data_IF_949192978653
#
_entry.id   IF_949192978653
#
_cell.length_a   1.000
_cell.length_b   1.000
_cell.length_c   1.000
_cell.angle_alpha   90.00
_cell.angle_beta   90.00
_cell.angle_gamma   90.00
#
_symmetry.space_group_name_H-M   'P 1'
#
loop_
_entity.id
_entity.type
_entity.pdbx_description
1 polymer ?
#
# COMPACT_ATOMS: atom_id res chain seq x y z
N UNK A 1 -1.58 -43.67 -27.64
CA UNK A 1 -1.42 -43.14 -26.30
C UNK A 1 -2.65 -42.47 -25.83
N UNK A 2 -3.28 -42.61 -24.92
CA UNK A 2 -4.72 -41.69 -24.30
C UNK A 2 -3.94 -40.45 -23.41
N UNK A 3 -4.16 -39.00 -24.07
CA UNK A 3 -3.86 -37.94 -23.17
C UNK A 3 -4.09 -38.04 -22.02
N UNK A 4 -3.32 -37.61 -21.04
CA UNK A 4 -4.31 -37.45 -19.92
C UNK A 4 -5.03 -36.08 -19.21
N UNK A 5 -5.76 -35.89 -18.19
CA UNK A 5 -6.48 -35.19 -17.82
C UNK A 5 -5.88 -33.53 -17.90
N UNK A 6 -4.28 -33.58 -17.64
CA UNK A 6 -3.51 -32.47 -17.38
C UNK A 6 -2.91 -32.10 -18.77
N UNK A 7 -2.58 -33.44 -19.70
CA UNK A 7 -1.90 -32.70 -21.46
C UNK A 7 -3.35 -32.04 -21.74
N UNK A 8 -4.61 -32.44 -21.71
CA UNK A 8 -5.58 -31.90 -22.02
C UNK A 8 -5.67 -30.20 -21.44
N UNK A 9 -5.30 -30.37 -20.55
CA UNK A 9 -5.72 -29.11 -20.04
C UNK A 9 -3.92 -28.21 -20.19
N UNK A 10 -3.39 -28.46 -21.30
CA UNK A 10 -2.00 -27.65 -21.86
C UNK A 10 -1.08 -28.09 -20.87
N UNK A 11 -0.81 -28.87 -19.63
CA UNK A 11 0.25 -29.42 -19.06
C UNK A 11 0.78 -30.38 -19.84
N UNK A 12 2.49 -30.04 -19.19
CA UNK A 12 3.32 -31.00 -19.98
C UNK A 12 4.18 -32.27 -18.99
N UNK A 13 4.44 -32.74 -19.47
CA UNK A 13 5.43 -33.80 -18.68
C UNK A 13 7.27 -34.13 -18.67
N UNK A 14 7.19 -33.69 -18.03
CA UNK A 14 9.58 -34.04 -18.13
C UNK A 14 9.36 -35.77 -17.42
N UNK A 15 10.12 -36.35 -18.54
CA UNK A 15 11.05 -37.51 -17.98
C UNK A 15 11.66 -37.49 -17.20
N UNK A 16 12.26 -37.96 -15.99
CA UNK A 16 13.41 -38.04 -14.94
C UNK A 16 13.55 -39.33 -14.22
N UNK A 17 14.46 -39.97 -15.59
CA UNK A 17 14.93 -41.37 -15.07
C UNK A 17 13.85 -42.31 -15.45
N UNK A 18 13.00 -42.93 -14.37
CA UNK A 18 11.95 -44.00 -14.77
C UNK A 18 10.66 -43.15 -14.57
N UNK A 19 10.53 -41.99 -13.86
CA UNK A 19 9.25 -41.03 -13.70
C UNK A 19 8.97 -39.77 -14.91
N UNK A 20 7.22 -39.75 -14.71
CA UNK A 20 7.13 -38.72 -15.37
C UNK A 20 6.41 -37.44 -14.63
N UNK A 21 7.27 -36.40 -14.43
CA UNK A 21 7.31 -35.51 -13.21
C UNK A 21 6.04 -34.31 -14.10
N UNK A 22 5.18 -33.98 -13.78
CA UNK A 22 4.80 -32.78 -14.57
C UNK A 22 5.23 -31.42 -14.28
N UNK A 23 5.73 -31.15 -15.48
CA UNK A 23 6.32 -29.86 -15.98
C UNK A 23 5.65 -28.54 -15.10
N UNK A 24 5.20 -28.25 -14.11
CA UNK A 24 4.63 -27.32 -13.08
C UNK A 24 5.50 -25.57 -13.07
N UNK A 25 5.17 -24.91 -13.66
CA UNK A 25 5.81 -23.47 -13.72
C UNK A 25 4.76 -22.79 -13.18
N UNK A 26 5.23 -22.07 -12.09
CA UNK A 26 4.35 -21.18 -11.46
C UNK A 26 4.50 -19.57 -12.21
N UNK A 27 3.35 -19.08 -13.01
CA UNK A 27 2.86 -17.69 -13.67
C UNK A 27 4.51 -16.77 -13.02
N UNK A 28 5.56 -16.66 -13.63
CA UNK A 28 6.54 -16.19 -13.72
C UNK A 28 5.98 -15.03 -13.61
N UNK A 29 5.39 -14.21 -11.99
CA UNK A 29 5.55 -12.80 -11.96
C UNK A 29 6.62 -12.26 -13.21
N UNK A 30 5.91 -11.51 -14.06
CA UNK A 30 7.26 -10.28 -15.04
C UNK A 30 7.91 -9.44 -14.40
N UNK A 31 7.54 -9.09 -13.37
CA UNK A 31 7.82 -7.80 -12.52
C UNK A 31 7.66 -8.26 -10.81
N UNK A 32 9.23 -8.77 -10.70
CA UNK A 32 9.50 -8.71 -8.98
C UNK A 32 10.04 -7.02 -8.99
N UNK A 33 9.07 -6.05 -8.67
CA UNK A 33 8.88 -4.87 -8.52
C UNK A 33 9.46 -5.02 -6.84
N UNK A 34 10.60 -4.35 -6.29
CA UNK A 34 10.51 -4.43 -5.06
C UNK A 34 9.49 -3.65 -4.32
N UNK A 35 9.56 -4.00 -3.20
CA UNK A 35 8.60 -3.85 -2.26
C UNK A 35 8.70 -3.20 -1.07
N UNK A 36 8.62 -1.53 -0.59
CA UNK A 36 9.19 -0.75 0.00
C UNK A 36 8.67 -1.03 1.80
N UNK A 37 8.83 0.09 2.32
CA UNK A 37 8.17 0.10 3.92
C UNK A 37 7.07 -0.11 3.72
N UNK A 38 6.06 0.94 2.92
CA UNK A 38 4.75 0.85 2.75
C UNK A 38 4.03 -0.43 2.36
N UNK A 39 4.49 -1.13 1.33
CA UNK A 39 3.73 -2.36 0.51
C UNK A 39 4.13 -3.49 1.80
N UNK A 40 5.40 -3.73 2.58
CA UNK A 40 5.64 -4.73 3.93
C UNK A 40 4.67 -4.58 4.91
N UNK A 41 4.72 -3.44 5.03
CA UNK A 41 3.63 -2.98 6.30
C UNK A 41 2.21 -3.14 5.72
N UNK A 42 1.97 -2.72 4.00
CA UNK A 42 0.19 -3.53 3.83
C UNK A 42 0.20 -5.23 4.21
N UNK A 43 1.08 -5.67 3.58
CA UNK A 43 1.31 -7.45 3.79
C UNK A 43 0.98 -8.03 5.13
N UNK A 44 1.66 -7.27 6.02
CA UNK A 44 1.80 -7.34 7.52
C UNK A 44 0.40 -7.28 7.99
N UNK A 45 -0.60 -6.23 7.46
CA UNK A 45 -1.94 -6.13 7.83
C UNK A 45 -2.60 -7.33 7.17
N UNK A 46 -2.69 -7.63 5.64
CA UNK A 46 -3.49 -8.56 5.59
C UNK A 46 -3.01 -9.88 5.63
N UNK A 47 -2.01 -10.47 5.93
CA UNK A 47 -1.90 -11.68 6.82
C UNK A 47 -2.68 -11.68 7.87
N UNK A 48 -2.87 -10.88 9.11
CA UNK A 48 -3.10 -10.63 10.33
C UNK A 48 -4.68 -10.56 10.56
N UNK A 49 -5.20 -9.92 9.13
CA UNK A 49 -6.92 -9.07 9.59
C UNK A 49 -7.25 -9.29 8.06
N UNK A 50 -6.76 -9.67 7.00
CA UNK A 50 -7.76 -9.57 6.05
C UNK A 50 -7.03 -11.28 5.27
N UNK A 51 -7.03 -12.40 6.07
CA UNK A 51 -6.41 -13.66 5.50
C UNK A 51 -6.98 -14.09 4.11
N UNK A 52 -8.04 -13.72 3.94
CA UNK A 52 -8.68 -14.56 2.46
C UNK A 52 -8.69 -13.41 1.32
N UNK A 53 -8.30 -12.53 1.55
CA UNK A 53 -7.55 -11.59 0.38
C UNK A 53 -5.81 -11.51 0.15
N UNK A 54 -5.24 -12.24 1.38
CA UNK A 54 -4.42 -12.70 1.04
C UNK A 54 -4.08 -13.76 0.40
N UNK A 55 -4.64 -14.56 0.30
CA UNK A 55 -4.68 -16.20 0.14
C UNK A 55 -5.69 -15.84 -1.43
N UNK A 56 -6.35 -15.06 -1.69
CA UNK A 56 -6.63 -15.09 -2.90
C UNK A 56 -5.54 -14.20 -3.58
N UNK A 57 -5.24 -13.11 -3.50
CA UNK A 57 -4.21 -12.15 -3.94
C UNK A 57 -2.54 -13.25 -4.19
N UNK A 58 -2.20 -13.98 -3.26
CA UNK A 58 -1.23 -15.39 -3.16
C UNK A 58 -1.24 -16.12 -4.09
N UNK A 59 -2.62 -16.91 -4.42
CA UNK A 59 -3.07 -18.24 -5.71
C UNK A 59 -3.17 -17.26 -6.72
N UNK A 60 -3.40 -16.29 -6.57
CA UNK A 60 -3.16 -15.60 -8.24
C UNK A 60 -2.46 -15.11 -8.93
N UNK A 61 -1.57 -15.27 -7.84
CA UNK A 61 0.44 -14.55 -8.35
C UNK A 61 -0.17 -13.03 -8.53
N UNK A 62 -0.90 -12.32 -8.21
CA UNK A 62 -0.74 -11.12 -8.33
C UNK A 62 -0.44 -10.03 -6.68
N UNK A 63 -0.45 -10.59 -5.97
CA UNK A 63 0.54 -10.23 -4.37
C UNK A 63 1.18 -9.43 -4.66
N UNK A 64 2.21 -9.61 -5.61
CA UNK A 64 3.67 -8.78 -5.24
C UNK A 64 3.53 -7.35 -6.30
N UNK A 65 2.67 -7.70 -7.37
CA UNK A 65 2.18 -6.54 -8.06
C UNK A 65 1.22 -5.84 -7.01
N UNK A 66 0.36 -6.15 -6.52
CA UNK A 66 -0.45 -5.41 -5.50
C UNK A 66 0.02 -4.19 -4.48
N UNK A 67 1.42 -5.07 -3.58
CA UNK A 67 1.69 -4.56 -2.79
C UNK A 67 2.68 -3.53 -3.27
N UNK A 68 3.86 -3.30 -4.36
CA UNK A 68 4.21 -2.43 -5.00
C UNK A 68 3.62 -1.01 -5.63
N UNK A 69 2.20 -1.55 -6.35
CA UNK A 69 1.12 -0.29 -6.42
C UNK A 69 0.87 0.69 -5.19
N UNK A 70 0.56 -0.26 -4.38
CA UNK A 70 0.38 0.57 -2.36
C UNK A 70 1.12 1.17 -2.34
N UNK A 71 2.62 0.78 -2.27
CA UNK A 71 3.48 1.22 -2.22
C UNK A 71 4.03 2.55 -2.64
N UNK A 72 3.98 2.52 -4.07
CA UNK A 72 3.75 3.50 -4.71
C UNK A 72 2.89 4.83 -4.45
N UNK A 73 1.52 4.24 -4.05
CA UNK A 73 0.30 5.06 -4.20
C UNK A 73 0.87 5.65 -2.35
N UNK A 74 1.08 4.66 -1.71
CA UNK A 74 1.33 5.32 -0.30
C UNK A 74 2.25 6.40 -0.67
N UNK A 75 3.70 6.16 -1.20
CA UNK A 75 4.89 7.10 -1.42
C UNK A 75 4.22 8.45 -1.40
N UNK A 76 3.67 8.41 -2.91
CA UNK A 76 3.30 9.79 -3.84
C UNK A 76 2.41 10.12 -2.49
N UNK A 77 1.42 9.59 -2.25
CA UNK A 77 0.76 10.57 -1.12
C UNK A 77 1.42 11.12 -0.11
N UNK A 78 2.21 10.23 0.80
CA UNK A 78 3.06 10.62 1.58
C UNK A 78 3.45 12.11 1.77
N UNK A 79 4.35 12.21 0.57
CA UNK A 79 5.05 13.26 -0.30
C UNK A 79 4.24 14.65 -0.51
N UNK A 80 2.96 14.30 -0.91
CA UNK A 80 2.58 15.55 -1.23
C UNK A 80 1.80 15.74 -0.17
N UNK A 81 1.32 15.46 0.47
CA UNK A 81 0.77 15.59 1.90
C UNK A 81 1.96 16.41 2.75
N UNK A 82 3.18 16.10 2.88
CA UNK A 82 3.95 16.57 4.05
C UNK A 82 4.32 17.66 2.92
N UNK A 83 4.54 17.82 1.74
CA UNK A 83 4.36 19.24 0.75
C UNK A 83 3.53 20.21 1.31
N UNK A 84 1.89 19.62 1.17
CA UNK A 84 1.07 20.48 1.37
C UNK A 84 1.43 21.43 3.28
N UNK A 85 1.18 20.30 4.24
CA UNK A 85 1.04 21.07 5.65
C UNK A 85 2.56 21.60 5.45
N UNK A 86 3.77 21.41 4.77
CA UNK A 86 5.03 22.50 5.37
C UNK A 86 4.31 23.77 4.61
N UNK A 87 4.30 23.47 3.30
CA UNK A 87 3.52 24.72 2.60
C UNK A 87 2.36 25.79 3.44
N UNK A 88 1.34 24.87 4.15
CA UNK A 88 0.48 25.43 5.15
C UNK A 88 1.09 26.27 6.49
N UNK A 89 1.80 25.51 7.00
CA UNK A 89 2.98 25.73 8.38
C UNK A 89 3.84 26.75 8.13
N UNK A 90 4.15 27.09 6.32
CA UNK A 90 5.11 28.18 6.21
C UNK A 90 6.63 27.70 6.70
N UNK A 91 6.67 26.19 6.99
CA UNK A 91 7.90 25.78 6.70
C UNK A 91 8.70 25.67 5.50
N UNK A 92 10.06 26.77 5.67
CA UNK A 92 10.72 26.92 4.41
C UNK A 92 12.22 26.69 4.72
N UNK A 93 13.28 26.96 3.66
CA UNK A 93 14.15 26.84 3.93
C UNK A 93 14.89 28.13 4.45
N UNK A 94 14.40 29.02 4.33
CA UNK A 94 14.40 30.35 5.56
C UNK A 94 14.77 29.75 6.95
N UNK A 95 13.37 29.46 7.25
CA UNK A 95 13.78 28.96 9.20
C UNK A 95 14.45 28.08 9.34
N UNK A 96 14.87 27.04 7.84
CA UNK A 96 16.09 25.95 8.41
C UNK A 96 17.28 27.14 8.49
N UNK A 97 17.33 28.03 7.77
CA UNK A 97 18.83 28.96 7.95
C UNK A 97 18.73 29.68 8.96
N UNK A 98 18.27 30.69 9.66
CA UNK A 98 17.45 31.25 10.48
C UNK A 98 17.62 30.19 12.02
N UNK A 99 17.14 29.14 12.18
CA UNK A 99 17.02 28.15 13.09
C UNK A 99 16.57 26.86 12.87
N UNK A 100 17.53 25.93 12.69
CA UNK A 100 17.48 24.61 12.26
C UNK A 100 16.86 23.97 13.23
N UNK A 101 17.09 23.47 14.45
CA UNK A 101 16.77 23.26 15.46
C UNK A 101 15.29 22.88 15.54
N UNK A 102 14.40 24.45 15.19
CA UNK A 102 12.59 24.45 15.36
C UNK A 102 12.44 23.75 13.74
N UNK A 103 13.44 24.39 12.68
CA UNK A 103 12.75 23.26 11.30
C UNK A 103 13.01 22.31 11.53
N UNK A 104 13.38 20.88 11.95
CA UNK A 104 13.61 19.89 12.32
C UNK A 104 12.66 19.46 13.28
N UNK A 105 12.07 20.41 14.30
CA UNK A 105 10.90 19.86 14.71
C UNK A 105 9.73 19.65 14.51
N UNK A 106 9.28 20.99 13.60
CA UNK A 106 8.31 21.40 13.06
C UNK A 106 8.09 20.12 11.63
N UNK A 107 9.19 20.20 10.76
CA UNK A 107 9.60 18.56 10.02
C UNK A 107 9.14 17.53 10.43
N UNK A 108 9.40 17.23 11.42
CA UNK A 108 9.26 15.96 11.67
C UNK A 108 7.65 15.46 12.29
N UNK A 109 7.06 16.89 12.89
CA UNK A 109 6.03 16.92 13.60
C UNK A 109 4.85 16.53 12.52
N UNK A 110 5.22 17.26 11.01
CA UNK A 110 4.80 17.11 9.73
C UNK A 110 4.39 15.50 9.32
N UNK A 111 5.86 15.21 9.13
CA UNK A 111 6.37 13.35 8.91
C UNK A 111 5.20 12.97 9.42
N UNK A 112 5.30 12.84 11.08
CA UNK A 112 4.47 12.21 11.72
C UNK A 112 2.93 12.25 11.65
N UNK A 113 2.53 12.78 11.44
CA UNK A 113 1.14 13.30 11.11
C UNK A 113 0.64 13.09 9.33
N UNK A 114 1.75 13.50 8.53
CA UNK A 114 1.75 12.92 7.26
C UNK A 114 1.61 10.75 7.33
N UNK A 115 2.66 10.32 7.89
CA UNK A 115 2.59 8.84 8.43
C UNK A 115 1.37 8.09 9.04
N UNK A 116 0.75 9.09 10.06
CA UNK A 116 -0.70 8.65 10.31
C UNK A 116 -1.67 8.43 8.96
N UNK A 117 -1.82 9.84 8.72
CA UNK A 117 -3.46 9.75 7.49
C UNK A 117 -2.48 8.79 6.25
N UNK A 118 -1.52 7.95 5.99
CA UNK A 118 -1.04 7.42 4.95
C UNK A 118 -1.88 5.92 5.68
N UNK A 119 -1.11 5.47 6.73
CA UNK A 119 -1.13 4.45 7.52
C UNK A 119 -3.02 4.12 7.90
N UNK A 120 -3.74 4.78 8.48
CA UNK A 120 -5.44 5.19 8.00
C UNK A 120 -6.05 4.95 6.88
N UNK A 121 -5.60 5.57 5.90
CA UNK A 121 -6.04 5.78 5.04
C UNK A 121 -6.29 4.43 3.86
N UNK A 122 -4.30 4.41 3.62
CA UNK A 122 -3.82 3.20 2.55
C UNK A 122 -3.46 1.84 3.01
N UNK A 123 -2.93 1.89 4.61
CA UNK A 123 -2.60 0.64 4.84
C UNK A 123 -3.63 -0.69 5.67
N UNK A 124 -4.16 0.23 6.26
CA UNK A 124 -5.08 -0.75 6.88
C UNK A 124 -6.42 -0.46 6.88
N UNK A 125 -7.00 -0.31 5.60
CA UNK A 125 -8.17 -0.35 4.91
C UNK A 125 -9.31 -0.09 5.57
N UNK A 126 -9.70 1.03 6.35
CA UNK A 126 -10.60 1.54 7.10
C UNK A 126 -11.89 1.34 6.04
N UNK A 127 -12.70 0.01 6.34
CA UNK A 127 -13.88 -0.19 5.73
C UNK A 127 -14.42 1.18 5.11
N UNK A 128 -14.96 2.03 4.66
CA UNK A 128 -15.18 2.96 3.92
C UNK A 128 -14.28 3.88 3.39
N UNK A 129 -13.06 4.26 3.74
CA UNK A 129 -12.32 5.10 2.94
C UNK A 129 -12.51 5.30 1.38
N UNK A 130 -12.65 3.65 0.53
CA UNK A 130 -12.31 3.62 -1.34
C UNK A 130 -13.07 3.94 -1.41
N UNK A 131 -14.25 4.18 -0.86
CA UNK A 131 -15.64 4.77 -1.61
C UNK A 131 -15.39 6.52 -1.87
N UNK A 132 -14.56 6.78 -1.07
CA UNK A 132 -14.38 8.47 -1.42
C UNK A 132 -13.26 9.02 -1.82
N UNK A 133 -12.12 8.18 -2.31
CA UNK A 133 -11.12 8.72 -2.92
C UNK A 133 -11.35 8.44 -4.54
N UNK A 134 -11.89 7.56 -4.65
CA UNK A 134 -12.65 7.77 -6.42
C UNK A 134 -13.12 8.78 -6.90
N UNK A 135 -13.52 9.39 -6.11
CA UNK A 135 -14.26 11.20 -6.48
C UNK A 135 -13.97 12.28 -6.29
N UNK A 136 -12.68 11.85 -5.60
CA UNK A 136 -11.82 13.51 -4.95
C UNK A 136 -10.69 13.84 -5.45
N UNK A 137 -10.69 14.83 -6.61
CA UNK A 137 -9.89 15.68 -7.19
C UNK A 137 -9.85 16.33 -5.89
N UNK A 138 -8.15 16.21 -5.59
CA UNK A 138 -8.22 17.35 -3.86
C UNK A 138 -7.39 18.77 -5.01
N UNK A 139 -8.61 19.25 -5.14
CA UNK A 139 -8.20 20.20 -5.59
C UNK A 139 -8.45 21.84 -5.23
N UNK A 140 -8.85 21.61 -4.09
CA UNK A 140 -9.56 22.47 -2.82
C UNK A 140 -9.06 21.84 -1.14
N UNK A 141 -8.61 22.97 -0.36
CA UNK A 141 -8.01 22.62 0.70
C UNK A 141 -9.32 23.12 1.76
N UNK A 142 -10.18 23.12 0.96
CA UNK A 142 -11.66 23.51 1.97
C UNK A 142 -12.51 21.88 1.91
N UNK A 143 -12.26 20.92 1.55
CA UNK A 143 -13.14 19.77 1.43
C UNK A 143 -12.49 18.42 2.32
N UNK A 144 -11.77 18.42 3.18
CA UNK A 144 -11.79 17.23 3.84
C UNK A 144 -13.16 17.35 4.54
N UNK A 145 -13.77 16.23 4.20
CA UNK A 145 -15.17 16.21 5.10
C UNK A 145 -15.18 16.49 6.65
N UNK A 146 -16.22 17.19 6.69
CA UNK A 146 -16.15 17.39 8.65
C UNK A 146 -16.38 15.88 8.82
N UNK A 147 -16.81 14.76 8.30
CA UNK A 147 -16.80 13.17 9.24
C UNK A 147 -15.57 12.37 9.05
N UNK A 148 -14.34 13.02 8.12
CA UNK A 148 -13.25 12.91 8.67
C UNK A 148 -12.60 13.03 9.96
N UNK A 149 -12.94 13.85 10.62
CA UNK A 149 -12.49 14.57 12.24
C UNK A 149 -13.44 13.74 12.97
N UNK A 150 -14.80 13.37 12.60
CA UNK A 150 -15.47 12.58 13.47
C UNK A 150 -15.17 10.47 13.82
N UNK A 151 -14.17 10.57 12.66
CA UNK A 151 -13.55 8.96 12.75
C UNK A 151 -12.75 9.23 13.02
N UNK A 152 -11.94 9.94 13.34
CA UNK A 152 -10.73 10.48 13.56
C UNK A 152 -10.66 10.33 15.15
N UNK A 153 -11.63 11.21 15.74
CA UNK A 153 -11.78 11.63 17.49
C UNK A 153 -12.56 10.15 17.88
N UNK A 154 -13.39 9.33 16.88
CA UNK A 154 -13.66 7.96 17.41
C UNK A 154 -12.47 7.11 18.06
N UNK A 155 -11.77 6.59 16.80
CA UNK A 155 -10.10 6.27 17.14
C UNK A 155 -8.93 6.89 17.83
N UNK A 156 -9.61 8.24 18.27
CA UNK A 156 -8.48 8.88 19.60
C UNK A 156 -9.11 8.17 21.26
N UNK A 157 -10.79 8.09 21.02
CA UNK A 157 -11.21 7.79 22.32
C UNK A 157 -10.97 6.07 22.97
N UNK A 158 -10.65 5.23 21.71
CA UNK A 158 -10.51 3.89 22.47
C UNK A 158 -9.19 3.28 22.34
N UNK A 159 -7.86 4.54 22.37
CA UNK A 159 -6.67 3.92 22.64
C UNK A 159 -6.39 4.79 24.33
#
# INVERSE_FOLDING_TARGET
>A
MAKTIFEEMGGAYVRQGDYLLPCLSLPTEKENKPIGVWGQRHLRYLKQHRKVLYINLLTSGKLNSHLADIDKQAEDMFLRLVEQMAKRESVSEQLKAENQMEWVGRMNNIRSRAMEIVYSTMIYDFQGANLYFDHFELNSSKDIPKTFWKYYDLYRRHK
#
